data_IF_350666601473
#
_entry.id   IF_350666601473
#
_cell.length_a   1.000
_cell.length_b   1.000
_cell.length_c   1.000
_cell.angle_alpha   90.00
_cell.angle_beta   90.00
_cell.angle_gamma   90.00
#
_symmetry.space_group_name_H-M   'P 1'
#
loop_
_entity.id
_entity.type
_entity.pdbx_description
1 polymer ?
#
# COMPACT_ATOMS: atom_id res chain seq x y z
N UNK A 1 12.92 27.65 -49.71
CA UNK A 1 12.17 25.99 -49.40
C UNK A 1 12.81 25.08 -50.24
N UNK A 2 13.82 24.78 -49.18
CA UNK A 2 14.16 23.16 -49.18
C UNK A 2 15.08 22.96 -48.07
N UNK A 3 15.69 22.40 -47.35
CA UNK A 3 15.09 21.02 -47.58
C UNK A 3 15.79 20.01 -46.10
N UNK A 4 15.02 19.00 -45.49
CA UNK A 4 16.00 17.96 -44.57
C UNK A 4 16.04 18.02 -43.05
N UNK A 5 15.88 17.21 -42.24
CA UNK A 5 16.10 15.65 -41.90
C UNK A 5 15.44 14.94 -40.64
N UNK A 6 14.98 13.87 -41.21
CA UNK A 6 14.58 13.18 -39.91
C UNK A 6 15.78 12.42 -38.52
N UNK A 7 15.76 12.93 -37.44
CA UNK A 7 15.96 12.00 -36.55
C UNK A 7 15.79 11.24 -35.29
N UNK A 8 14.78 9.70 -35.88
CA UNK A 8 16.27 8.98 -35.14
C UNK A 8 16.03 8.37 -34.16
N UNK A 9 15.00 7.46 -33.66
CA UNK A 9 15.01 6.74 -32.63
C UNK A 9 15.81 6.78 -31.38
N UNK A 10 15.80 7.43 -30.15
CA UNK A 10 16.44 6.29 -28.93
C UNK A 10 15.02 5.76 -28.50
N UNK A 11 15.08 4.49 -28.53
CA UNK A 11 14.34 4.01 -27.82
C UNK A 11 15.23 3.95 -26.15
N UNK A 12 15.16 4.73 -25.35
CA UNK A 12 14.56 4.63 -24.27
C UNK A 12 13.51 4.18 -23.66
N UNK A 13 13.59 2.88 -24.02
CA UNK A 13 12.12 2.04 -23.29
C UNK A 13 12.47 2.71 -21.28
N UNK A 14 11.57 3.67 -20.90
CA UNK A 14 11.02 4.29 -19.87
C UNK A 14 11.45 3.04 -18.73
N UNK A 15 12.31 2.74 -17.61
CA UNK A 15 12.76 1.34 -17.44
C UNK A 15 11.50 1.49 -16.42
N UNK A 16 9.99 2.49 -16.30
CA UNK A 16 9.21 2.88 -15.34
C UNK A 16 8.00 2.05 -16.00
N UNK A 17 8.09 2.28 -17.65
CA UNK A 17 6.70 1.53 -17.90
C UNK A 17 6.25 -0.08 -17.49
N UNK A 18 7.77 -1.23 -17.18
CA UNK A 18 7.19 -1.66 -16.59
C UNK A 18 6.72 -2.15 -15.12
N UNK A 19 6.93 -0.86 -14.22
CA UNK A 19 5.96 -0.56 -13.47
C UNK A 19 4.73 0.12 -13.25
N UNK A 20 4.28 0.37 -14.77
CA UNK A 20 3.03 0.71 -14.96
C UNK A 20 2.59 2.46 -14.60
N UNK A 21 3.54 3.26 -14.82
CA UNK A 21 3.85 4.62 -15.44
C UNK A 21 3.88 5.08 -16.56
N UNK A 22 2.87 6.18 -16.85
CA UNK A 22 3.11 6.61 -17.75
C UNK A 22 4.07 8.22 -17.53
N UNK A 23 4.40 8.73 -18.71
CA UNK A 23 5.55 9.62 -19.27
C UNK A 23 5.05 11.25 -17.20
N UNK A 24 3.86 11.45 -17.07
CA UNK A 24 3.28 12.12 -16.38
C UNK A 24 3.31 11.48 -14.46
N UNK A 25 3.98 10.15 -14.30
CA UNK A 25 4.09 9.61 -12.89
C UNK A 25 2.80 9.33 -12.97
N UNK A 26 1.43 9.23 -14.04
CA UNK A 26 0.01 8.49 -13.57
C UNK A 26 0.21 7.21 -13.65
N UNK A 27 -0.36 6.20 -12.99
CA UNK A 27 -0.45 5.19 -13.26
C UNK A 27 -1.53 4.69 -14.35
N UNK A 28 -0.95 3.63 -15.52
CA UNK A 28 -1.61 3.31 -16.67
C UNK A 28 -2.39 2.56 -16.01
N UNK A 29 -3.70 1.50 -16.66
CA UNK A 29 -4.88 0.84 -16.28
C UNK A 29 -4.57 -0.39 -15.87
N UNK A 30 -3.62 -0.64 -14.48
CA UNK A 30 -3.40 -1.98 -14.08
C UNK A 30 -2.48 -1.61 -12.98
N UNK A 31 -3.48 -1.65 -11.90
CA UNK A 31 -3.00 -1.86 -10.85
C UNK A 31 -1.53 -2.29 -10.59
N UNK A 32 -0.56 -1.74 -9.60
CA UNK A 32 0.40 -2.64 -10.02
C UNK A 32 0.90 -3.99 -9.40
N UNK A 33 1.43 -4.78 -9.64
CA UNK A 33 1.28 -6.46 -8.89
C UNK A 33 1.77 -6.23 -7.48
N UNK A 34 2.14 -5.28 -7.17
CA UNK A 34 2.83 -5.08 -5.27
C UNK A 34 1.42 -5.23 -4.85
N UNK A 35 0.18 -4.12 -5.31
CA UNK A 35 -1.12 -4.01 -4.82
C UNK A 35 -1.69 -5.15 -3.93
N UNK A 36 -1.98 -5.84 -5.20
CA UNK A 36 -2.50 -7.43 -5.25
C UNK A 36 -1.51 -8.11 -4.32
N UNK A 37 -0.50 -8.48 -4.59
CA UNK A 37 0.09 -9.52 -3.72
C UNK A 37 0.02 -8.87 -2.03
N UNK A 38 -0.05 -7.23 -1.55
CA UNK A 38 -0.05 -7.03 -0.45
C UNK A 38 -1.25 -7.01 0.06
N UNK A 39 -2.46 -6.88 -0.71
CA UNK A 39 -3.98 -7.44 -0.25
C UNK A 39 -3.96 -8.48 0.16
N UNK A 40 -3.47 -9.52 -0.85
CA UNK A 40 -4.01 -11.27 -0.70
C UNK A 40 -2.78 -11.09 0.20
N UNK A 41 -1.67 -10.86 0.67
CA UNK A 41 -1.02 -11.13 2.32
C UNK A 41 -1.26 -10.72 3.56
N UNK A 42 -2.18 -9.48 3.29
CA UNK A 42 -3.14 -8.91 4.85
C UNK A 42 -4.52 -9.72 4.92
N UNK A 43 -5.19 -9.73 3.84
CA UNK A 43 -6.53 -10.94 3.78
C UNK A 43 -6.17 -11.99 4.79
N UNK A 44 -5.12 -12.64 3.82
CA UNK A 44 -4.62 -14.14 4.45
C UNK A 44 -4.46 -13.98 5.93
N UNK A 45 -3.01 -12.91 6.25
CA UNK A 45 -3.25 -12.57 7.86
C UNK A 45 -4.29 -12.30 8.57
N UNK A 46 -4.82 -11.12 8.26
CA UNK A 46 -6.30 -10.81 9.00
C UNK A 46 -7.27 -12.61 9.20
N UNK A 47 -7.30 -13.04 8.09
CA UNK A 47 -8.10 -14.55 8.04
C UNK A 47 -7.66 -15.36 9.30
N UNK A 48 -6.07 -15.45 8.80
CA UNK A 48 -5.46 -16.80 9.58
C UNK A 48 -5.69 -16.03 11.40
N UNK A 49 -5.35 -14.67 11.63
CA UNK A 49 -5.52 -14.45 12.94
C UNK A 49 -6.91 -14.24 13.71
N UNK A 50 -7.26 -13.85 12.88
CA UNK A 50 -9.33 -14.32 13.17
C UNK A 50 -9.50 -15.50 13.44
N UNK A 51 -8.83 -16.73 12.96
CA UNK A 51 -9.04 -18.52 13.41
C UNK A 51 -8.57 -18.39 14.69
N UNK A 52 -7.51 -17.61 14.83
CA UNK A 52 -6.81 -17.95 15.66
C UNK A 52 -7.22 -17.63 16.98
N UNK A 53 -8.15 -16.66 16.58
CA UNK A 53 -8.66 -15.73 18.05
C UNK A 53 -9.94 -16.26 18.23
N UNK A 54 -10.97 -17.11 17.36
CA UNK A 54 -11.71 -17.98 17.63
C UNK A 54 -11.25 -18.80 18.20
N UNK A 55 -10.59 -19.88 17.85
CA UNK A 55 -10.13 -20.92 18.20
C UNK A 55 -9.61 -21.14 19.73
N UNK A 56 -8.55 -19.97 20.02
CA UNK A 56 -7.79 -19.72 21.27
C UNK A 56 -8.74 -18.84 22.17
N UNK A 57 -8.95 -18.98 23.69
CA UNK A 57 -9.01 -17.77 24.69
C UNK A 57 -7.92 -16.82 24.57
N UNK A 58 -7.34 -16.54 23.95
CA UNK A 58 -6.32 -15.74 24.06
C UNK A 58 -7.28 -14.05 23.49
N UNK A 59 -6.81 -13.21 24.35
CA UNK A 59 -7.63 -11.98 24.57
C UNK A 59 -6.31 -11.24 23.78
N UNK A 60 -6.92 -10.87 22.70
CA UNK A 60 -6.58 -9.28 21.43
C UNK A 60 -6.02 -8.34 22.20
N UNK A 61 -4.74 -7.78 22.38
CA UNK A 61 -4.58 -6.44 23.02
C UNK A 61 -5.42 -5.53 21.99
N UNK A 62 -6.40 -4.87 22.68
CA UNK A 62 -7.06 -3.95 21.54
C UNK A 62 -6.60 -2.46 22.04
N UNK A 63 -5.71 -2.51 20.64
CA UNK A 63 -4.73 -1.18 20.02
C UNK A 63 -5.82 0.49 19.56
N UNK A 64 -5.60 1.12 20.04
CA UNK A 64 -5.98 2.33 19.24
C UNK A 64 -6.72 2.52 18.11
N UNK A 65 -6.05 1.64 16.93
CA UNK A 65 -6.54 1.21 15.24
C UNK A 65 -7.12 0.14 15.93
N UNK A 66 -7.81 -0.26 16.66
CA UNK A 66 -9.84 -1.07 16.29
C UNK A 66 -10.64 -0.09 16.44
N UNK A 67 -10.83 -0.38 15.25
CA UNK A 67 -12.35 0.41 14.80
C UNK A 67 -13.21 -0.39 15.55
N UNK A 68 -14.19 0.09 15.74
CA UNK A 68 -15.54 -0.08 16.14
C UNK A 68 -16.50 -1.33 15.38
N UNK A 69 -16.17 -0.70 13.90
CA UNK A 69 -16.84 -1.34 13.29
C UNK A 69 -15.60 -1.54 12.09
N UNK A 70 -15.37 -2.57 10.94
CA UNK A 70 -14.62 -3.15 9.80
C UNK A 70 -15.22 -2.10 8.38
N UNK A 71 -14.42 -1.35 7.99
CA UNK A 71 -15.06 -1.12 6.73
C UNK A 71 -15.23 -1.55 5.68
N UNK A 72 -16.42 -1.37 5.07
CA UNK A 72 -17.63 -2.20 3.93
C UNK A 72 -16.54 -1.66 2.82
N UNK A 73 -15.28 -1.43 2.63
CA UNK A 73 -14.86 -1.01 1.79
C UNK A 73 -13.32 -2.52 1.81
N UNK A 74 -13.44 -3.65 0.48
CA UNK A 74 -12.57 -4.70 0.40
C UNK A 74 -10.79 -3.67 0.70
N UNK A 75 -10.07 -4.11 1.20
CA UNK A 75 -8.53 -4.17 1.53
C UNK A 75 -8.10 -4.06 0.09
N UNK A 76 -8.35 -4.73 -1.05
CA UNK A 76 -8.09 -4.44 -2.04
C UNK A 76 -8.10 -3.17 -2.93
N UNK A 77 -9.15 -2.47 -2.58
CA UNK A 77 -9.55 -0.96 -3.50
C UNK A 77 -9.34 0.28 -2.35
N UNK A 78 -8.82 -0.53 -1.17
CA UNK A 78 -8.67 0.76 0.01
C UNK A 78 -7.23 0.60 -0.38
N UNK A 79 -6.42 -0.47 -1.00
CA UNK A 79 -4.59 -0.02 -1.24
C UNK A 79 -4.58 0.76 -2.49
N UNK A 80 -5.46 0.35 -3.65
CA UNK A 80 -5.58 0.96 -4.87
C UNK A 80 -6.13 2.75 -4.26
N UNK A 81 -6.76 2.80 -3.90
CA UNK A 81 -7.05 4.57 -2.81
C UNK A 81 -5.77 5.34 -2.98
N UNK A 82 -5.52 4.31 -1.48
CA UNK A 82 -3.55 4.91 -0.75
C UNK A 82 -2.83 5.61 -1.57
N UNK A 83 -3.14 4.31 -2.86
CA UNK A 83 -1.91 4.30 -3.87
C UNK A 83 -2.82 5.78 -4.76
N UNK A 84 -3.90 6.25 -5.22
CA UNK A 84 -4.26 7.10 -6.21
C UNK A 84 -3.93 8.30 -5.77
N UNK A 85 -4.28 8.35 -4.07
CA UNK A 85 -4.04 9.68 -3.56
C UNK A 85 -2.36 9.85 -2.96
N UNK A 86 -1.97 9.15 -2.60
CA UNK A 86 -0.57 9.47 -1.76
C UNK A 86 0.61 9.78 -2.74
N UNK A 87 -0.13 9.04 -3.96
CA UNK A 87 1.36 9.18 -4.77
C UNK A 87 2.67 9.18 -4.35
N UNK A 88 2.85 7.64 -3.39
CA UNK A 88 3.93 7.25 -3.27
C UNK A 88 4.79 6.31 -3.83
N UNK A 89 6.18 6.22 -3.50
CA UNK A 89 7.04 5.08 -4.26
C UNK A 89 6.17 3.95 -3.93
N UNK A 90 5.99 2.76 -4.56
CA UNK A 90 6.07 1.31 -4.67
C UNK A 90 6.48 0.68 -3.36
N UNK A 91 8.06 1.43 -3.26
CA UNK A 91 9.06 0.68 -1.50
C UNK A 91 8.33 1.29 -0.41
N UNK A 92 7.47 2.52 -0.39
CA UNK A 92 6.59 2.93 0.76
C UNK A 92 5.57 1.61 1.17
N UNK A 93 5.21 0.98 0.29
CA UNK A 93 4.27 -0.34 0.65
C UNK A 93 4.86 -1.33 1.13
N UNK A 94 5.91 -1.52 0.74
CA UNK A 94 6.78 -2.60 1.12
C UNK A 94 7.40 -1.73 2.43
N UNK A 95 8.08 -1.17 2.77
CA UNK A 95 8.27 -0.28 4.49
C UNK A 95 6.98 -0.92 5.22
N UNK A 96 5.86 -0.40 4.57
CA UNK A 96 4.62 -0.23 5.70
C UNK A 96 3.97 -1.64 5.91
N UNK A 97 4.55 -2.34 5.29
CA UNK A 97 4.00 -4.06 5.73
C UNK A 97 5.21 -4.11 6.99
N UNK A 98 6.19 -3.83 6.54
CA UNK A 98 7.30 -4.29 7.76
C UNK A 98 7.07 -3.13 8.81
N UNK A 99 6.53 -2.44 9.03
CA UNK A 99 6.20 -1.87 10.02
C UNK A 99 4.82 -2.05 10.99
N UNK A 100 3.67 -2.76 10.15
CA UNK A 100 2.78 -3.24 10.57
C UNK A 100 3.18 -4.39 11.35
N UNK A 101 4.46 -5.15 10.83
CA UNK A 101 5.06 -6.15 11.97
C UNK A 101 5.18 -5.95 12.26
N UNK A 102 6.13 -5.05 12.05
CA UNK A 102 7.32 -4.85 13.86
C UNK A 102 6.23 -4.24 14.53
N UNK A 103 5.13 -3.67 14.52
CA UNK A 103 4.15 -2.83 15.67
C UNK A 103 3.39 -4.39 16.44
N UNK A 104 3.07 -5.15 15.47
CA UNK A 104 2.19 -6.13 15.92
C UNK A 104 3.17 -7.25 17.04
N UNK A 105 3.86 -7.40 16.44
CA UNK A 105 5.20 -8.60 17.18
C UNK A 105 5.90 -7.42 18.85
N UNK A 106 5.66 -6.12 18.74
CA UNK A 106 5.91 -5.33 20.01
C UNK A 106 5.12 -5.19 20.80
N UNK A 107 4.04 -5.68 20.25
CA UNK A 107 2.84 -5.21 21.50
C UNK A 107 1.88 -6.55 21.57
N UNK A 108 2.78 -7.67 21.05
CA UNK A 108 1.84 -8.72 21.05
C UNK A 108 0.16 -8.79 21.02
N UNK A 109 -0.32 -8.46 19.79
CA UNK A 109 -1.27 -7.81 19.22
C UNK A 109 -1.66 -8.84 17.21
N UNK A 110 -2.67 -8.82 17.24
CA UNK A 110 -2.86 -9.44 15.75
C UNK A 110 -3.69 -8.43 14.66
N UNK A 111 -3.56 -8.62 14.03
CA UNK A 111 -3.68 -7.84 12.44
C UNK A 111 -5.13 -8.44 12.05
N UNK A 112 -6.27 -7.79 12.37
CA UNK A 112 -7.79 -8.01 12.40
C UNK A 112 -8.15 -7.47 11.55
N UNK A 113 -9.65 -7.58 10.66
CA UNK A 113 -10.45 -7.04 9.88
C UNK A 113 -10.80 -5.25 10.63
N UNK A 114 -10.96 -4.93 11.89
CA UNK A 114 -11.03 -4.01 12.63
C UNK A 114 -9.74 -3.18 12.85
N UNK A 115 -9.01 -3.97 12.77
CA UNK A 115 -7.36 -2.77 12.69
C UNK A 115 -6.66 -2.52 11.39
N UNK A 116 -6.80 -3.58 10.52
CA UNK A 116 -6.04 -3.44 9.44
C UNK A 116 -5.83 -2.32 8.51
N UNK A 117 -7.09 -1.87 8.26
CA UNK A 117 -7.47 -0.53 7.75
C UNK A 117 -6.71 0.80 7.84
N UNK A 118 -7.18 1.00 9.21
CA UNK A 118 -6.44 2.27 10.01
C UNK A 118 -4.66 1.89 10.08
N UNK A 119 -4.52 1.05 10.91
CA UNK A 119 -2.47 0.25 10.63
C UNK A 119 -2.50 0.67 9.62
N UNK A 120 -2.98 0.30 8.18
CA UNK A 120 -2.48 0.37 6.72
C UNK A 120 -1.99 2.17 6.32
N UNK A 121 -2.80 2.51 6.38
CA UNK A 121 -2.99 4.05 6.04
C UNK A 121 -1.77 5.00 7.12
N UNK A 122 -1.67 4.61 8.31
CA UNK A 122 -0.44 5.28 8.92
C UNK A 122 0.73 4.54 8.75
N UNK A 123 0.88 3.46 8.80
CA UNK A 123 2.25 2.88 8.39
C UNK A 123 2.91 3.50 7.10
N UNK A 124 1.82 3.14 6.04
CA UNK A 124 1.87 4.19 4.55
C UNK A 124 2.29 5.10 4.46
N UNK A 125 1.13 6.52 5.24
CA UNK A 125 1.88 7.72 5.67
C UNK A 125 3.63 7.95 6.19
N UNK A 126 3.35 7.29 7.66
CA UNK A 126 4.62 6.97 8.07
C UNK A 126 6.08 6.46 7.09
N UNK A 127 6.16 5.90 6.28
CA UNK A 127 6.86 4.85 5.41
C UNK A 127 6.86 6.79 4.23
N UNK A 128 6.21 7.30 3.69
CA UNK A 128 6.51 7.98 2.66
C UNK A 128 6.73 9.19 3.21
N UNK A 129 6.40 10.23 4.40
CA UNK A 129 7.14 10.65 5.07
C UNK A 129 8.28 10.55 5.34
N UNK A 130 9.23 9.52 5.48
CA UNK A 130 10.64 9.42 5.51
C UNK A 130 11.26 8.42 4.49
N UNK A 131 10.75 8.07 2.88
CA UNK A 131 11.00 7.49 2.47
C UNK A 131 10.80 8.39 0.76
N UNK A 132 10.05 9.55 0.97
CA UNK A 132 9.43 10.23 -0.27
C UNK A 132 9.35 11.68 0.53
N UNK A 133 10.57 12.27 -0.69
CA UNK A 133 10.49 13.81 -0.60
C UNK A 133 9.51 14.67 -0.53
N UNK A 134 8.53 14.05 -1.70
CA UNK A 134 7.23 14.51 -1.83
C UNK A 134 6.49 14.03 -1.33
N UNK A 135 6.43 14.51 0.33
CA UNK A 135 5.29 14.73 1.62
C UNK A 135 3.51 14.27 0.77
N UNK A 136 3.19 12.88 0.90
CA UNK A 136 1.82 12.65 1.44
C UNK A 136 1.02 13.57 1.57
N UNK A 137 0.80 14.87 1.37
CA UNK A 137 -0.26 15.92 2.44
C UNK A 137 -1.68 16.25 1.35
N UNK A 138 -1.50 15.06 0.59
CA UNK A 138 -3.21 15.32 -0.43
C UNK A 138 -4.18 15.10 0.42
N UNK A 139 -4.82 15.77 1.32
CA UNK A 139 -6.81 15.73 1.12
C UNK A 139 -6.88 14.17 1.30
N UNK A 140 -7.00 14.04 2.77
CA UNK A 140 -8.27 13.02 3.44
C UNK A 140 -8.90 14.04 4.00
#
# INVERSE_FOLDING_TARGET
METLMAKGKAGESNPYTGLGLDESGNWLPGSPRILSLLSSVLERSVRGNEKLLAGSKIKDVITIFHGSRAPSLNLRHYVERIFKYCKCSNSCFVVAVIYIDRFLQRIDAYLTSLSVHRLLITSVMVAAKFMDDQWCVQAL
#
